data_IF_483836084792
#
_entry.id   IF_483836084792
#
_cell.length_a   1.000
_cell.length_b   1.000
_cell.length_c   1.000
_cell.angle_alpha   90.00
_cell.angle_beta   90.00
_cell.angle_gamma   90.00
#
_symmetry.space_group_name_H-M   'P 1'
#
loop_
_entity.id
_entity.type
_entity.pdbx_description
1 polymer ?
#
# COMPACT_ATOMS: atom_id res chain seq x y z
N UNK A 1 39.32 -58.30 27.71
CA UNK A 1 38.54 -57.50 28.79
C UNK A 1 38.03 -56.46 27.93
N UNK A 2 36.67 -56.95 28.14
CA UNK A 2 35.31 -56.34 27.12
C UNK A 2 34.73 -55.97 28.64
N UNK A 3 34.65 -53.89 28.20
CA UNK A 3 33.89 -53.44 29.17
C UNK A 3 32.42 -53.22 28.90
N UNK A 4 31.57 -53.56 29.01
CA UNK A 4 30.05 -53.47 28.61
C UNK A 4 29.67 -52.23 29.47
N UNK A 5 29.01 -51.20 28.83
CA UNK A 5 28.64 -49.78 29.20
C UNK A 5 27.22 -49.75 28.78
N UNK A 6 26.55 -49.84 30.33
CA UNK A 6 25.12 -49.88 29.99
C UNK A 6 24.67 -48.88 29.80
N UNK A 7 23.93 -48.72 28.88
CA UNK A 7 22.96 -47.83 28.49
C UNK A 7 21.58 -47.51 29.60
N UNK A 8 21.78 -46.43 30.40
CA UNK A 8 20.42 -46.81 30.94
C UNK A 8 19.31 -45.39 30.48
N UNK A 9 18.17 -46.47 29.91
CA UNK A 9 17.00 -45.65 28.97
C UNK A 9 16.42 -44.57 30.32
N UNK A 10 16.41 -43.42 30.39
CA UNK A 10 15.65 -42.23 30.74
C UNK A 10 14.51 -42.07 30.35
N UNK A 11 13.64 -43.21 31.00
CA UNK A 11 12.00 -42.51 30.38
C UNK A 11 11.77 -40.88 30.92
N UNK A 12 11.82 -40.24 29.89
CA UNK A 12 10.81 -39.18 30.25
C UNK A 12 9.09 -39.22 29.81
N UNK A 13 8.92 -38.46 30.96
CA UNK A 13 7.07 -38.73 30.72
C UNK A 13 7.05 -37.53 30.51
N UNK A 14 6.21 -36.71 29.70
CA UNK A 14 5.77 -35.91 29.04
C UNK A 14 4.88 -35.38 30.55
N UNK A 15 4.83 -34.50 31.23
CA UNK A 15 4.06 -33.91 32.18
C UNK A 15 3.10 -33.16 31.36
N UNK A 16 2.47 -33.04 31.84
CA UNK A 16 0.61 -32.37 31.27
C UNK A 16 0.88 -30.64 31.76
N UNK A 17 2.04 -30.33 30.32
CA UNK A 17 1.48 -29.07 29.74
C UNK A 17 0.03 -28.74 29.53
N UNK A 18 -0.87 -28.27 30.31
CA UNK A 18 -2.04 -27.25 29.97
C UNK A 18 -1.88 -27.05 28.63
N UNK A 19 -2.52 -27.07 27.80
CA UNK A 19 -2.98 -26.93 26.58
C UNK A 19 -3.54 -25.57 26.87
N UNK A 20 -2.94 -24.01 26.43
CA UNK A 20 -3.03 -22.92 27.14
C UNK A 20 -4.17 -23.31 25.21
N UNK A 21 -5.70 -22.68 26.16
CA UNK A 21 -6.37 -22.39 24.96
C UNK A 21 -5.79 -21.50 23.97
N UNK A 22 -5.63 -21.56 22.78
CA UNK A 22 -4.95 -20.60 21.58
C UNK A 22 -5.67 -18.90 22.19
N UNK A 23 -5.36 -18.18 22.60
CA UNK A 23 -5.91 -16.63 23.05
C UNK A 23 -5.92 -16.65 21.45
N UNK A 24 -7.23 -16.41 21.23
CA UNK A 24 -7.78 -15.94 19.36
C UNK A 24 -7.24 -14.25 19.57
N UNK A 25 -6.22 -13.81 19.63
CA UNK A 25 -5.99 -12.36 19.31
C UNK A 25 -6.70 -11.93 18.16
N UNK A 26 -7.11 -10.92 18.07
CA UNK A 26 -8.13 -10.06 17.31
C UNK A 26 -6.87 -10.02 15.62
N UNK A 27 -6.98 -10.41 14.63
CA UNK A 27 -6.28 -10.53 13.44
C UNK A 27 -6.50 -9.03 12.28
N UNK A 28 -6.06 -8.68 11.64
CA UNK A 28 -6.27 -7.81 10.33
C UNK A 28 -7.30 -8.63 9.85
N UNK A 29 -7.17 -9.67 9.38
CA UNK A 29 -7.76 -10.51 8.38
C UNK A 29 -9.49 -10.02 9.13
N UNK A 30 -9.31 -10.01 10.39
CA UNK A 30 -10.86 -10.18 11.08
C UNK A 30 -11.64 -8.77 10.91
N UNK A 31 -11.02 -7.27 10.92
CA UNK A 31 -10.88 -6.34 10.50
C UNK A 31 -11.49 -6.01 9.21
N UNK A 32 -10.68 -6.91 8.16
CA UNK A 32 -10.99 -6.94 6.98
C UNK A 32 -12.55 -7.36 6.35
N UNK A 33 -12.74 -8.31 7.36
CA UNK A 33 -13.71 -9.06 7.18
C UNK A 33 -15.19 -8.41 7.70
N UNK A 34 -14.79 -7.81 8.27
CA UNK A 34 -16.03 -6.49 9.21
C UNK A 34 -16.46 -5.74 8.54
N UNK A 35 -14.98 -4.97 7.72
CA UNK A 35 -15.15 -3.82 7.25
C UNK A 35 -16.22 -4.00 5.78
N UNK A 36 -15.98 -5.24 5.05
CA UNK A 36 -16.34 -6.06 3.86
C UNK A 36 -18.15 -6.30 4.20
N UNK A 37 -18.35 -6.65 5.90
CA UNK A 37 -19.66 -7.29 5.91
C UNK A 37 -20.25 -5.85 5.85
N UNK A 38 -19.75 -4.53 5.92
CA UNK A 38 -20.05 -2.84 6.27
C UNK A 38 -20.13 -2.53 4.46
N UNK A 39 -19.87 -3.19 3.79
CA UNK A 39 -19.39 -2.28 2.30
C UNK A 39 -19.99 -1.69 1.46
N UNK A 40 -21.40 -2.62 1.74
CA UNK A 40 -23.22 -1.35 1.06
C UNK A 40 -23.02 -0.22 1.64
N UNK A 41 -23.13 -0.22 2.95
CA UNK A 41 -23.52 1.12 3.76
C UNK A 41 -21.97 2.05 3.57
N UNK A 42 -20.63 1.33 3.66
CA UNK A 42 -19.73 2.47 3.33
C UNK A 42 -19.71 3.31 2.00
N UNK A 43 -20.36 2.16 1.14
CA UNK A 43 -20.61 2.82 -0.19
C UNK A 43 -21.98 3.60 -0.24
N UNK A 44 -22.70 3.42 0.54
CA UNK A 44 -24.05 4.42 0.60
C UNK A 44 -23.45 6.05 0.93
N UNK A 45 -22.79 5.82 2.00
CA UNK A 45 -22.66 6.69 2.88
C UNK A 45 -21.09 7.81 1.94
N UNK A 46 -20.15 7.09 1.13
CA UNK A 46 -19.74 8.01 0.52
C UNK A 46 -20.05 8.16 -0.67
N UNK A 47 -20.99 8.21 -1.57
CA UNK A 47 -22.22 8.48 -2.56
C UNK A 47 -22.69 9.77 -2.19
N UNK A 48 -23.35 9.33 -0.80
CA UNK A 48 -24.04 10.82 0.25
C UNK A 48 -22.98 12.02 0.17
N UNK A 49 -21.86 11.46 0.65
CA UNK A 49 -21.23 12.84 0.79
C UNK A 49 -20.18 13.60 -0.17
N UNK A 50 -20.12 12.53 -1.18
CA UNK A 50 -19.17 12.68 -2.84
C UNK A 50 -18.11 12.25 -2.39
N UNK A 51 -17.44 11.26 -1.90
CA UNK A 51 -16.47 10.34 -2.09
C UNK A 51 -15.81 9.35 -2.64
N UNK A 52 -14.99 9.37 -2.73
CA UNK A 52 -14.96 8.05 -3.80
C UNK A 52 -15.11 6.84 -2.73
N UNK A 53 -15.80 5.87 -3.12
CA UNK A 53 -15.97 4.65 -1.86
C UNK A 53 -15.35 3.65 -2.09
N UNK A 54 -13.97 3.62 -2.61
CA UNK A 54 -12.97 2.68 -2.09
C UNK A 54 -11.83 3.18 -1.46
N UNK A 55 -11.50 4.85 -1.50
CA UNK A 55 -10.94 5.46 -0.85
C UNK A 55 -11.51 5.52 0.64
N UNK A 56 -12.98 5.53 0.66
CA UNK A 56 -13.17 5.99 2.11
C UNK A 56 -12.94 4.50 3.15
N UNK A 57 -13.31 3.09 2.33
CA UNK A 57 -13.19 1.59 2.36
C UNK A 57 -11.31 1.56 3.03
N UNK A 58 -10.62 1.80 2.29
CA UNK A 58 -9.53 1.67 2.72
C UNK A 58 -8.61 2.89 3.35
N UNK A 59 -9.35 3.85 3.60
CA UNK A 59 -8.98 4.53 4.45
C UNK A 59 -9.76 4.28 6.25
N UNK A 60 -10.94 3.25 6.33
CA UNK A 60 -10.88 2.62 7.45
C UNK A 60 -10.27 1.84 8.14
N UNK A 61 -9.94 0.69 6.96
CA UNK A 61 -9.20 -0.52 7.09
C UNK A 61 -7.54 0.20 7.66
N UNK A 62 -7.18 1.60 7.33
CA UNK A 62 -5.77 2.13 8.48
C UNK A 62 -6.23 2.68 9.06
N UNK A 63 -7.58 3.14 9.63
CA UNK A 63 -7.42 3.75 11.37
C UNK A 63 -8.21 2.86 11.86
N UNK A 64 -8.91 1.87 11.81
CA UNK A 64 -9.65 0.79 12.32
C UNK A 64 -8.60 0.54 13.71
N UNK A 65 -7.45 -0.17 12.84
CA UNK A 65 -6.18 -0.89 14.18
C UNK A 65 -5.83 -0.27 15.02
N UNK A 66 -6.24 1.37 15.04
CA UNK A 66 -5.90 1.39 16.34
C UNK A 66 -6.92 1.50 17.45
N UNK A 67 -8.09 0.85 17.11
CA UNK A 67 -9.09 1.05 18.06
C UNK A 67 -9.05 -0.81 18.51
N UNK A 68 -8.35 -1.66 17.82
CA UNK A 68 -7.79 -2.88 18.40
C UNK A 68 -7.47 -2.73 19.92
N UNK A 69 -7.22 -3.07 20.96
CA UNK A 69 -6.33 -3.60 21.88
C UNK A 69 -6.79 -5.06 22.66
N UNK A 70 -5.55 -5.44 23.39
CA UNK A 70 -6.00 -6.91 23.95
C UNK A 70 -7.46 -7.26 24.54
N UNK A 71 -7.94 -6.11 24.79
CA UNK A 71 -9.23 -6.82 25.58
C UNK A 71 -10.43 -6.41 24.71
N UNK A 72 -10.29 -5.51 23.78
CA UNK A 72 -11.46 -4.79 22.65
C UNK A 72 -10.95 -4.65 21.41
N UNK A 73 -12.26 -5.16 20.65
CA UNK A 73 -12.47 -5.35 19.08
C UNK A 73 -13.68 -4.83 18.75
N UNK A 74 -13.34 -3.45 17.60
CA UNK A 74 -14.09 -2.61 16.99
C UNK A 74 -15.81 -3.21 16.48
N UNK A 75 -16.76 -2.75 17.06
CA UNK A 75 -18.15 -3.29 16.68
C UNK A 75 -18.59 -2.63 15.68
N UNK A 76 -20.25 -2.98 15.23
CA UNK A 76 -20.70 -1.88 14.34
C UNK A 76 -20.83 -0.57 14.40
N UNK A 77 -20.74 0.13 15.84
CA UNK A 77 -21.38 1.08 16.21
C UNK A 77 -19.63 1.77 16.49
N UNK A 78 -18.46 1.50 16.59
CA UNK A 78 -17.29 1.82 16.67
C UNK A 78 -16.77 1.97 14.70
N UNK A 79 -17.72 1.15 13.45
CA UNK A 79 -17.21 1.23 12.37
C UNK A 79 -18.25 2.38 11.88
N UNK A 80 -19.61 2.87 12.46
CA UNK A 80 -19.88 3.83 12.11
C UNK A 80 -19.43 5.31 12.69
N UNK A 81 -18.75 5.24 13.97
CA UNK A 81 -18.02 6.79 14.54
C UNK A 81 -16.93 6.67 13.30
N UNK A 82 -16.14 5.99 13.42
CA UNK A 82 -15.08 5.87 12.10
C UNK A 82 -15.58 6.20 10.67
N UNK A 83 -16.40 5.96 9.81
CA UNK A 83 -17.11 6.15 8.64
C UNK A 83 -17.08 7.94 8.82
N UNK A 84 -17.91 8.24 10.14
CA UNK A 84 -18.01 10.08 9.89
C UNK A 84 -16.71 10.29 10.04
N UNK A 85 -16.12 10.24 11.27
CA UNK A 85 -14.69 10.86 11.15
C UNK A 85 -13.59 10.83 10.13
N UNK A 86 -13.42 9.55 9.37
CA UNK A 86 -12.89 9.25 8.24
C UNK A 86 -13.78 10.36 6.82
N UNK A 87 -15.01 10.19 6.93
CA UNK A 87 -15.21 10.59 5.96
C UNK A 87 -14.96 12.43 5.74
N UNK A 88 -15.22 13.35 7.67
CA UNK A 88 -15.22 14.64 7.75
C UNK A 88 -13.38 15.24 7.22
N UNK A 89 -12.23 13.86 7.75
CA UNK A 89 -11.00 13.87 7.00
C UNK A 89 -10.88 13.96 5.64
N UNK A 90 -11.41 13.25 5.12
CA UNK A 90 -11.75 13.11 3.39
C UNK A 90 -12.05 14.27 2.76
N UNK A 91 -13.09 14.70 3.36
CA UNK A 91 -13.92 15.97 2.78
C UNK A 91 -12.63 17.38 3.17
N UNK A 92 -12.00 17.62 4.27
CA UNK A 92 -11.11 18.61 4.67
C UNK A 92 -10.10 18.61 3.45
N UNK A 93 -9.73 17.77 3.06
CA UNK A 93 -8.32 17.12 2.34
C UNK A 93 -9.24 17.88 0.49
N UNK A 94 -10.49 17.16 0.46
CA UNK A 94 -11.14 17.43 -0.72
C UNK A 94 -11.08 18.87 -1.09
N UNK A 95 -11.59 19.98 -0.12
CA UNK A 95 -11.95 21.23 0.05
C UNK A 95 -10.73 21.60 -0.71
N UNK A 96 -9.51 21.44 -0.44
CA UNK A 96 -8.12 21.91 -0.92
C UNK A 96 -8.61 21.89 -3.06
N UNK A 97 -8.84 21.19 -3.82
CA UNK A 97 -9.15 20.82 -5.02
C UNK A 97 -10.36 20.71 -5.71
N UNK A 98 -11.50 21.48 -5.10
CA UNK A 98 -12.81 21.72 -5.65
C UNK A 98 -12.20 22.91 -6.89
N UNK A 99 -13.48 23.10 -7.76
CA UNK A 99 -14.69 21.58 -8.08
C UNK A 99 -13.48 20.75 -8.89
N UNK A 100 -12.49 20.50 -9.19
CA UNK A 100 -11.65 20.27 -10.19
C UNK A 100 -12.19 18.46 -9.12
N UNK A 101 -11.91 17.73 -8.39
CA UNK A 101 -12.65 17.21 -7.59
C UNK A 101 -14.08 16.58 -7.23
N UNK A 102 -15.19 17.42 -7.89
CA UNK A 102 -16.25 16.92 -7.90
C UNK A 102 -16.52 16.46 -9.30
N UNK A 103 -15.84 17.16 -10.12
CA UNK A 103 -15.89 16.74 -11.51
C UNK A 103 -15.33 15.71 -11.94
N UNK A 104 -14.42 15.09 -11.19
CA UNK A 104 -13.50 13.73 -11.37
C UNK A 104 -14.60 12.53 -10.81
N UNK A 105 -15.25 12.79 -9.79
CA UNK A 105 -16.65 11.60 -9.44
C UNK A 105 -17.26 11.47 -10.33
N UNK A 106 -17.97 12.60 -11.04
CA UNK A 106 -18.94 12.07 -11.98
C UNK A 106 -18.56 10.76 -12.86
N UNK A 107 -19.64 10.50 -12.61
CA UNK A 107 -19.21 8.94 -13.37
C UNK A 107 -20.01 9.11 -15.22
N UNK A 108 -19.23 8.45 -16.30
CA UNK A 108 -19.55 8.74 -17.20
C UNK A 108 -21.33 8.38 -17.79
N UNK A 109 -21.95 8.61 -18.53
CA UNK A 109 -23.45 8.81 -19.03
C UNK A 109 -23.07 7.34 -19.68
N UNK A 110 -22.31 7.12 -20.39
CA UNK A 110 -22.22 5.28 -20.84
C UNK A 110 -21.12 4.74 -20.52
N UNK A 111 -21.33 3.46 -19.92
CA UNK A 111 -20.14 2.51 -19.64
C UNK A 111 -19.03 3.25 -20.76
N UNK A 112 -17.51 2.91 -20.58
CA UNK A 112 -16.79 2.84 -21.02
C UNK A 112 -16.13 1.20 -21.27
N UNK A 113 -15.69 1.35 -22.79
CA UNK A 113 -14.62 0.12 -23.30
C UNK A 113 -13.11 0.41 -23.19
N UNK A 114 -12.58 -0.45 -22.76
CA UNK A 114 -10.60 -0.17 -23.28
C UNK A 114 -10.45 0.62 -24.54
N UNK A 115 -11.13 0.66 -25.67
CA UNK A 115 -11.40 0.74 -26.92
C UNK A 115 -11.39 2.51 -26.80
N UNK A 116 -11.92 3.07 -25.85
CA UNK A 116 -12.83 4.59 -25.31
C UNK A 116 -11.60 5.23 -24.77
N UNK A 117 -10.31 4.39 -24.44
CA UNK A 117 -9.42 4.70 -23.23
C UNK A 117 -7.76 5.32 -24.58
N UNK A 118 -7.64 6.83 -24.12
CA UNK A 118 -6.25 7.06 -24.56
C UNK A 118 -5.18 7.11 -23.53
N UNK A 119 -3.92 6.64 -23.58
CA UNK A 119 -2.81 6.53 -22.81
C UNK A 119 -2.16 8.09 -23.06
N UNK A 120 -1.73 8.63 -21.92
CA UNK A 120 -0.83 9.37 -22.63
C UNK A 120 -0.02 10.16 -20.66
N UNK A 121 1.41 10.98 -21.16
CA UNK A 121 1.22 11.64 -19.93
C UNK A 121 0.53 12.42 -19.33
N UNK A 122 0.97 12.34 -18.05
CA UNK A 122 0.14 13.61 -16.69
C UNK A 122 0.84 14.51 -16.57
N UNK A 123 0.47 15.53 -16.08
CA UNK A 123 1.18 17.00 -15.71
C UNK A 123 1.47 16.22 -14.03
N UNK A 124 2.32 16.86 -13.26
CA UNK A 124 2.50 16.88 -11.60
C UNK A 124 1.15 17.59 -11.09
N UNK A 125 0.80 18.84 -11.42
CA UNK A 125 -0.41 19.33 -10.40
C UNK A 125 -1.29 18.04 -10.83
N UNK A 126 -1.63 17.84 -11.63
CA UNK A 126 -3.13 16.78 -12.00
C UNK A 126 -2.95 15.73 -11.53
N UNK A 127 -1.48 14.46 -10.94
CA UNK A 127 -1.49 13.74 -10.89
C UNK A 127 -1.01 14.31 -8.88
N UNK A 128 -0.75 15.02 -8.88
CA UNK A 128 -0.51 15.55 -7.08
C UNK A 128 -2.18 15.83 -6.67
N UNK A 129 -3.14 16.33 -7.45
CA UNK A 129 -4.54 16.55 -6.84
C UNK A 129 -4.78 15.20 -6.63
N UNK A 130 -4.55 13.97 -7.76
CA UNK A 130 -5.62 13.04 -7.83
C UNK A 130 -4.59 11.76 -6.82
N UNK A 131 -3.57 12.32 -6.44
CA UNK A 131 -2.55 11.29 -5.12
C UNK A 131 -3.73 11.99 -3.95
N UNK A 132 -3.60 12.83 -4.04
CA UNK A 132 -3.81 13.64 -2.22
C UNK A 132 -5.39 13.51 -2.35
N UNK A 133 -6.13 13.81 -3.36
CA UNK A 133 -7.92 13.19 -3.02
C UNK A 133 -8.65 11.77 -3.34
N UNK A 134 -7.57 11.05 -4.02
CA UNK A 134 -8.26 9.89 -4.09
C UNK A 134 -7.27 8.39 -3.71
N UNK A 135 -6.36 8.66 -3.97
CA UNK A 135 -4.92 7.58 -3.58
C UNK A 135 -5.56 7.19 -1.84
N UNK A 136 -5.31 6.05 -1.88
CA UNK A 136 -5.51 5.75 -0.31
C UNK A 136 -4.44 6.54 0.76
N UNK A 137 -3.14 6.31 0.12
CA UNK A 137 -1.81 7.04 0.87
C UNK A 137 -2.56 8.38 1.22
N UNK A 138 -2.88 9.08 0.10
CA UNK A 138 -3.38 10.60 0.01
C UNK A 138 -1.95 11.60 0.27
N UNK A 139 -0.87 11.11 -0.07
CA UNK A 139 0.49 11.73 -0.45
C UNK A 139 0.84 11.61 -1.79
N UNK A 140 1.59 12.56 -2.11
CA UNK A 140 2.23 13.06 -3.80
C UNK A 140 3.55 11.84 -3.80
N UNK A 141 4.05 11.68 -4.58
CA UNK A 141 5.29 11.46 -4.84
C UNK A 141 5.82 11.65 -5.98
N UNK A 142 6.90 12.84 -6.08
CA UNK A 142 7.42 13.20 -7.54
C UNK A 142 7.97 12.01 -8.10
N UNK A 143 7.64 12.26 -9.92
CA UNK A 143 8.33 11.21 -10.72
C UNK A 143 7.30 11.37 -11.91
N UNK A 144 7.17 10.16 -13.06
CA UNK A 144 6.35 10.39 -14.05
C UNK A 144 5.01 10.14 -13.89
N UNK A 145 4.40 10.88 -14.51
CA UNK A 145 2.89 10.54 -14.21
C UNK A 145 2.03 9.93 -15.43
N UNK A 146 1.34 8.97 -15.68
CA UNK A 146 0.61 8.90 -16.55
C UNK A 146 -0.57 8.50 -16.36
N UNK A 147 -1.74 8.38 -17.28
CA UNK A 147 -3.20 8.48 -17.19
C UNK A 147 -3.70 7.57 -18.26
N UNK A 148 -4.66 7.36 -18.44
CA UNK A 148 -5.52 6.88 -18.96
C UNK A 148 -6.80 7.53 -19.20
N UNK A 149 -6.85 8.71 -20.22
CA UNK A 149 -8.52 9.52 -20.25
C UNK A 149 -9.37 9.04 -21.27
N UNK A 150 -11.18 9.19 -20.92
CA UNK A 150 -11.56 8.86 -21.91
C UNK A 150 -11.43 10.01 -23.10
N UNK A 151 -11.17 9.27 -24.09
CA UNK A 151 -11.29 10.02 -26.02
C UNK A 151 -11.98 11.02 -25.93
N UNK A 152 -13.48 10.82 -25.79
CA UNK A 152 -14.71 11.56 -25.93
C UNK A 152 -14.77 12.93 -24.80
N UNK A 153 -14.43 12.28 -23.35
CA UNK A 153 -14.46 13.72 -22.59
C UNK A 153 -13.11 14.37 -22.18
N UNK A 154 -11.80 13.74 -22.75
CA UNK A 154 -10.71 14.18 -21.89
C UNK A 154 -10.55 13.80 -20.30
N UNK A 155 -11.38 13.36 -19.62
CA UNK A 155 -11.58 12.87 -18.49
C UNK A 155 -11.17 10.93 -17.63
N UNK A 156 -10.10 11.91 -16.73
CA UNK A 156 -9.16 10.20 -16.40
C UNK A 156 -9.95 9.50 -15.56
N UNK A 157 -9.44 8.43 -16.30
CA UNK A 157 -10.36 7.51 -15.73
C UNK A 157 -9.33 6.24 -14.71
N UNK A 158 -8.00 6.57 -14.86
CA UNK A 158 -7.41 5.83 -14.17
C UNK A 158 -5.67 6.32 -14.53
N UNK A 159 -4.51 6.94 -12.94
CA UNK A 159 -3.98 7.23 -13.58
C UNK A 159 -2.86 6.25 -12.65
N UNK A 160 -0.89 6.10 -13.03
CA UNK A 160 -0.63 5.77 -12.39
C UNK A 160 0.92 6.44 -12.39
N UNK A 161 2.31 6.49 -11.24
CA UNK A 161 3.21 7.27 -11.08
C UNK A 161 4.43 6.15 -11.13
N UNK A 162 5.05 6.23 -11.97
CA UNK A 162 6.52 6.20 -11.45
C UNK A 162 7.74 6.75 -11.10
N UNK A 163 8.33 6.41 -10.20
CA UNK A 163 9.68 6.93 -9.57
C UNK A 163 10.42 5.83 -9.75
N UNK A 164 11.56 6.61 -9.00
CA UNK A 164 12.90 5.93 -8.78
C UNK A 164 12.95 4.62 -7.81
N UNK A 165 13.61 3.62 -7.80
CA UNK A 165 13.33 2.69 -7.10
C UNK A 165 14.60 2.82 -5.74
N UNK A 166 14.36 3.10 -4.94
CA UNK A 166 14.84 3.75 -4.06
C UNK A 166 15.07 2.69 -2.56
N UNK A 167 15.15 1.74 -2.13
CA UNK A 167 14.81 0.68 -1.39
C UNK A 167 16.16 0.13 -1.15
N UNK A 168 16.86 0.20 -0.57
CA UNK A 168 18.77 0.12 0.10
C UNK A 168 18.89 -1.40 -0.27
N UNK A 169 17.85 -2.18 0.55
CA UNK A 169 18.22 -3.28 0.87
C UNK A 169 17.42 -4.25 -0.42
N UNK A 170 16.67 -3.75 -1.45
CA UNK A 170 16.17 -5.03 -1.97
C UNK A 170 17.00 -4.63 -3.30
N UNK A 171 17.62 -3.27 -3.38
CA UNK A 171 18.84 -3.24 -4.70
C UNK A 171 19.95 -4.22 -4.17
N UNK A 172 20.07 -4.64 -2.80
CA UNK A 172 21.12 -5.20 -2.77
C UNK A 172 20.97 -6.98 -3.23
N UNK A 173 19.80 -7.26 -3.84
CA UNK A 173 19.14 -8.88 -4.44
C UNK A 173 18.78 -8.76 -5.34
N UNK A 174 18.80 -7.42 -6.24
CA UNK A 174 18.82 -7.32 -7.43
C UNK A 174 20.27 -8.18 -8.02
N UNK A 175 20.32 -8.50 -9.86
CA UNK A 175 21.56 -9.39 -9.75
C UNK A 175 22.40 -8.03 -10.72
N UNK A 176 23.51 -8.32 -10.29
CA UNK A 176 24.61 -7.61 -10.08
C UNK A 176 24.78 -6.88 -11.85
N UNK A 177 24.12 -7.14 -12.91
CA UNK A 177 24.11 -6.83 -13.93
C UNK A 177 22.79 -5.98 -14.61
N UNK A 178 21.98 -5.77 -13.64
CA UNK A 178 20.67 -5.03 -13.47
C UNK A 178 21.18 -3.35 -13.28
N UNK A 179 21.75 -2.47 -13.77
CA UNK A 179 22.01 -0.97 -13.05
C UNK A 179 20.77 -0.83 -12.64
N UNK A 180 21.12 -0.28 -11.28
CA UNK A 180 20.17 0.57 -10.59
C UNK A 180 19.03 1.81 -11.27
N UNK A 181 20.07 2.45 -12.34
CA UNK A 181 19.17 3.25 -13.33
C UNK A 181 18.26 2.88 -14.02
N UNK A 182 17.87 1.25 -14.16
CA UNK A 182 16.87 0.81 -15.66
C UNK A 182 15.77 0.43 -14.43
N UNK A 183 15.97 0.17 -13.04
CA UNK A 183 14.67 0.11 -12.06
C UNK A 183 13.87 1.02 -11.89
N UNK A 184 12.97 0.65 -11.90
CA UNK A 184 11.82 1.78 -11.64
C UNK A 184 10.52 1.14 -10.34
N UNK A 185 10.20 1.99 -9.73
CA UNK A 185 9.26 1.65 -9.17
C UNK A 185 7.55 2.25 -9.76
N UNK A 186 6.61 1.80 -9.72
CA UNK A 186 5.01 1.76 -9.95
C UNK A 186 4.78 2.17 -8.20
N UNK A 187 5.16 3.72 -8.04
CA UNK A 187 4.69 3.90 -7.20
C UNK A 187 3.71 4.21 -6.45
N UNK A 188 2.32 4.63 -7.23
CA UNK A 188 1.13 4.80 -6.94
C UNK A 188 0.19 4.29 -8.35
N UNK A 189 -0.95 4.07 -8.14
CA UNK A 189 -1.90 3.35 -9.54
C UNK A 189 -3.26 3.81 -8.92
N UNK A 190 -4.40 4.33 -9.11
CA UNK A 190 -5.63 4.65 -9.14
C UNK A 190 -6.29 4.24 -9.97
N UNK A 191 -7.49 4.32 -9.69
CA UNK A 191 -8.40 3.64 -10.97
C UNK A 191 -10.08 4.06 -10.37
N UNK A 192 -10.94 4.76 -10.68
CA UNK A 192 -11.98 5.16 -10.00
C UNK A 192 -12.84 3.23 -10.69
N UNK A 193 -14.53 3.57 -9.30
CA UNK A 193 -14.52 2.03 -9.58
C UNK A 193 -15.64 2.10 -10.90
N UNK A 194 -15.84 3.11 -11.66
CA UNK A 194 -16.42 3.06 -13.07
C UNK A 194 -15.49 2.51 -13.99
N UNK A 195 -14.43 2.34 -13.72
CA UNK A 195 -13.33 2.37 -15.10
C UNK A 195 -13.59 0.86 -15.46
N UNK A 196 -13.19 0.63 -16.89
CA UNK A 196 -13.67 -0.79 -17.45
C UNK A 196 -12.71 -1.50 -16.74
N UNK A 197 -13.45 -2.93 -16.79
CA UNK A 197 -12.48 -4.16 -16.28
C UNK A 197 -10.94 -4.17 -17.21
N UNK A 198 -10.17 -4.59 -16.45
CA UNK A 198 -8.83 -4.78 -16.83
C UNK A 198 -8.16 -3.58 -17.33
N UNK A 199 -8.62 -2.49 -17.16
CA UNK A 199 -7.86 -1.04 -17.10
C UNK A 199 -6.88 -1.55 -16.53
N UNK A 200 -6.14 -1.79 -15.30
CA UNK A 200 -5.23 -2.20 -15.04
C UNK A 200 -4.19 -2.26 -15.74
N UNK A 201 -4.39 -4.16 -16.22
CA UNK A 201 -3.70 -4.52 -17.06
C UNK A 201 -3.35 -4.10 -18.47
N UNK A 202 -4.14 -3.33 -18.88
CA UNK A 202 -4.25 -2.71 -20.11
C UNK A 202 -3.25 -1.00 -20.13
N UNK A 203 -3.44 -0.52 -19.05
CA UNK A 203 -2.61 0.41 -18.34
C UNK A 203 -1.13 0.17 -18.67
N UNK A 204 -0.57 -0.81 -17.71
CA UNK A 204 0.71 -1.43 -17.59
C UNK A 204 0.99 -1.48 -18.73
N UNK A 205 0.37 -2.05 -20.00
CA UNK A 205 0.65 -2.98 -20.84
C UNK A 205 1.18 -1.80 -21.67
N UNK A 206 0.26 -0.88 -21.77
CA UNK A 206 0.81 0.76 -22.19
C UNK A 206 1.92 1.52 -21.37
N UNK A 207 2.18 1.63 -20.16
CA UNK A 207 3.57 1.93 -19.58
C UNK A 207 4.37 1.46 -19.60
N UNK A 208 4.28 -0.14 -19.59
CA UNK A 208 5.91 -1.11 -19.64
C UNK A 208 6.48 -0.20 -21.35
N UNK A 209 5.56 -0.42 -22.59
CA UNK A 209 6.05 0.30 -23.89
C UNK A 209 6.71 1.74 -23.62
N UNK A 210 6.22 2.53 -23.13
CA UNK A 210 6.70 3.67 -22.73
C UNK A 210 7.80 3.57 -22.28
N UNK A 211 8.16 2.99 -20.75
CA UNK A 211 9.31 3.12 -20.36
C UNK A 211 10.24 2.26 -20.89
N UNK A 212 10.13 1.13 -21.46
CA UNK A 212 11.39 0.53 -22.13
C UNK A 212 11.91 1.21 -23.45
N UNK A 213 10.77 2.00 -24.24
CA UNK A 213 11.02 3.07 -25.40
C UNK A 213 11.74 4.28 -24.74
N UNK A 214 11.56 5.13 -23.74
CA UNK A 214 11.93 6.53 -23.62
C UNK A 214 13.20 6.11 -22.38
N UNK A 215 13.29 5.04 -21.43
CA UNK A 215 14.15 5.18 -20.36
C UNK A 215 14.68 3.64 -20.51
N UNK A 216 14.80 2.94 -21.55
CA UNK A 216 15.42 1.27 -20.89
C UNK A 216 15.54 0.74 -19.99
N UNK A 217 13.92 1.25 -19.66
CA UNK A 217 13.74 0.36 -17.81
C UNK A 217 14.22 -1.04 -18.12
N UNK A 218 14.59 -2.13 -17.24
CA UNK A 218 14.84 -3.01 -17.26
C UNK A 218 13.68 -3.75 -16.79
N UNK A 219 13.14 -3.13 -15.60
CA UNK A 219 12.66 -3.80 -14.08
C UNK A 219 11.79 -3.24 -13.47
N UNK A 220 10.75 -3.53 -13.07
CA UNK A 220 9.66 -2.53 -12.58
C UNK A 220 9.17 -3.55 -10.94
N UNK A 221 9.14 -2.62 -10.15
CA UNK A 221 8.27 -2.84 -9.03
C UNK A 221 7.37 -2.29 -8.51
N UNK A 222 6.33 -2.74 -7.77
CA UNK A 222 5.18 -2.31 -6.91
C UNK A 222 4.90 -2.54 -5.29
N UNK A 223 4.53 -1.91 -4.49
CA UNK A 223 4.20 -2.56 -3.57
C UNK A 223 3.03 -2.68 -3.18
N UNK A 224 2.55 -3.55 -2.53
CA UNK A 224 0.70 -4.10 -2.49
C UNK A 224 0.41 -4.11 -0.71
N UNK A 225 -0.31 -3.28 -0.56
CA UNK A 225 -0.65 -3.38 1.45
C UNK A 225 -2.01 -5.10 1.64
N UNK A 226 -1.67 -6.13 1.74
CA UNK A 226 -2.52 -6.69 1.59
C UNK A 226 -3.41 -6.22 3.40
N UNK A 227 -2.83 -5.53 3.83
CA UNK A 227 -3.77 -5.02 5.21
C UNK A 227 -5.33 -4.33 4.47
N UNK A 228 -5.30 -3.83 3.78
CA UNK A 228 -6.04 -3.11 3.23
C UNK A 228 -7.24 -4.19 1.97
N UNK A 229 -6.96 -5.26 2.10
CA UNK A 229 -8.21 -6.28 1.30
C UNK A 229 -7.31 -6.21 -0.05
N UNK A 230 -6.35 -5.77 -0.36
CA UNK A 230 -5.59 -5.66 -1.90
C UNK A 230 -4.93 -7.33 -1.80
N UNK A 231 -5.62 -8.04 -3.06
CA UNK A 231 -5.16 -9.62 -3.30
C UNK A 231 -3.80 -9.88 -4.15
N UNK A 232 -3.55 -8.88 -4.84
CA UNK A 232 -2.45 -8.56 -5.89
C UNK A 232 -3.39 -9.01 -7.32
N UNK A 233 -4.64 -9.33 -7.45
CA UNK A 233 -5.30 -9.83 -8.44
C UNK A 233 -5.12 -9.29 -9.75
N UNK A 234 -5.17 -7.94 -10.26
CA UNK A 234 -4.78 -6.97 -10.97
C UNK A 234 -3.64 -7.31 -11.47
N UNK A 235 -2.26 -7.11 -10.72
CA UNK A 235 -1.09 -7.58 -10.86
C UNK A 235 -0.70 -8.80 -11.36
N UNK A 236 -1.23 -9.78 -10.42
CA UNK A 236 -0.99 -11.39 -10.93
C UNK A 236 -1.59 -11.69 -12.50
N UNK A 237 -2.32 -10.70 -13.00
CA UNK A 237 -3.60 -10.43 -13.91
C UNK A 237 -2.36 -9.86 -15.60
N UNK A 238 -1.59 -8.82 -14.79
CA UNK A 238 -0.66 -8.24 -15.58
C UNK A 238 0.81 -8.76 -15.32
N UNK A 239 0.87 -9.82 -15.37
CA UNK A 239 2.17 -11.00 -14.81
C UNK A 239 3.20 -10.54 -13.93
N UNK A 240 2.56 -9.94 -13.18
CA UNK A 240 4.00 -9.29 -11.91
C UNK A 240 4.23 -10.49 -11.21
N UNK A 241 5.34 -10.70 -10.43
CA UNK A 241 5.89 -11.87 -9.35
C UNK A 241 5.93 -11.73 -7.73
N UNK A 242 5.64 -12.21 -6.96
CA UNK A 242 5.97 -11.69 -5.89
C UNK A 242 7.66 -11.80 -5.53
N UNK A 243 8.17 -10.36 -5.95
CA UNK A 243 10.07 -10.38 -5.48
C UNK A 243 10.24 -10.76 -3.80
N UNK A 244 9.59 -9.91 -2.98
CA UNK A 244 9.82 -9.40 -1.49
C UNK A 244 8.56 -9.51 -0.37
N UNK A 245 8.70 -9.61 0.07
CA UNK A 245 7.62 -9.32 1.77
C UNK A 245 8.14 -8.63 2.90
N UNK A 246 7.95 -7.78 3.28
CA UNK A 246 8.67 -6.69 4.56
C UNK A 246 7.80 -6.82 4.99
N UNK A 247 7.87 -7.33 6.31
CA UNK A 247 7.56 -7.65 7.48
C UNK A 247 7.77 -5.91 8.20
N UNK A 248 7.04 -6.12 9.61
CA UNK A 248 7.60 -5.21 11.54
C UNK A 248 6.66 -4.25 10.48
N UNK A 249 5.74 -3.89 9.34
CA UNK A 249 5.14 -2.56 9.07
C UNK A 249 4.04 -2.66 10.19
N UNK A 250 4.01 -1.07 10.92
CA UNK A 250 3.04 -0.75 11.93
C UNK A 250 2.78 0.37 11.34
N UNK A 251 0.98 0.52 11.95
CA UNK A 251 0.20 1.47 11.24
C UNK A 251 0.53 3.09 12.56
N UNK A 252 0.47 3.94 12.49
CA UNK A 252 1.27 5.03 13.63
C UNK A 252 -0.11 6.08 13.50
N UNK A 253 -0.36 6.73 14.39
CA UNK A 253 -1.22 7.74 14.12
C UNK A 253 -0.91 9.05 14.69
N UNK A 254 -1.26 9.87 14.58
CA UNK A 254 -1.65 11.60 15.03
C UNK A 254 -2.74 12.35 15.17
N UNK A 255 -3.53 12.39 16.44
CA UNK A 255 -4.38 12.73 16.71
C UNK A 255 -5.40 11.75 16.47
N UNK A 256 -5.48 10.82 16.58
CA UNK A 256 -6.35 9.63 15.84
C UNK A 256 -6.21 9.47 14.41
N UNK A 257 -5.56 10.33 13.32
CA UNK A 257 -5.63 9.91 12.03
C UNK A 257 -4.20 9.03 11.47
N UNK A 258 -4.31 8.21 10.85
CA UNK A 258 -3.23 7.54 9.81
C UNK A 258 -2.58 8.49 9.54
N UNK A 259 -1.09 8.37 10.12
CA UNK A 259 -0.08 9.41 8.87
C UNK A 259 1.24 8.13 8.67
N UNK A 260 1.74 8.46 7.57
CA UNK A 260 2.76 7.54 7.08
C UNK A 260 4.02 8.11 7.76
N UNK A 261 4.86 6.84 7.32
CA UNK A 261 6.05 6.86 8.21
C UNK A 261 7.18 7.94 7.78
N UNK A 262 6.71 8.50 6.14
CA UNK A 262 7.70 9.87 5.57
C UNK A 262 6.55 11.42 6.30
N UNK A 263 5.68 11.38 6.46
CA UNK A 263 5.29 11.81 7.35
C UNK A 263 6.02 12.49 8.77
N UNK A 264 5.91 11.34 9.24
CA UNK A 264 6.85 11.51 10.66
C UNK A 264 8.43 11.70 10.21
N UNK A 265 8.73 11.76 9.21
CA UNK A 265 10.52 12.06 9.09
C UNK A 265 10.04 13.28 8.80
N UNK A 266 9.79 13.79 7.77
CA UNK A 266 9.13 14.75 6.96
C UNK A 266 8.84 15.97 8.52
N UNK A 267 8.18 15.35 9.28
CA UNK A 267 7.93 16.78 10.31
C UNK A 267 8.52 16.85 11.61
N UNK A 268 9.27 15.46 11.92
CA UNK A 268 9.69 14.96 13.27
C UNK A 268 11.15 14.58 13.30
N UNK A 269 11.25 14.24 11.80
CA UNK A 269 13.20 14.06 11.83
C UNK A 269 13.26 12.19 12.38
N UNK A 270 12.12 11.83 12.52
CA UNK A 270 11.97 10.33 13.07
C UNK A 270 10.42 9.29 12.85
N UNK A 271 10.76 8.33 12.31
CA UNK A 271 9.80 7.37 12.57
C UNK A 271 10.00 6.53 13.48
N UNK A 272 10.99 6.29 14.66
CA UNK A 272 11.38 5.40 15.62
C UNK A 272 9.76 5.94 16.69
N UNK A 273 9.22 4.76 16.64
CA UNK A 273 7.98 4.58 17.27
C UNK A 273 8.16 5.10 18.89
N UNK A 274 9.19 4.99 19.73
CA UNK A 274 9.70 5.38 21.53
C UNK A 274 9.54 6.80 20.80
N UNK A 275 11.08 7.27 20.22
CA UNK A 275 11.05 8.68 20.11
C UNK A 275 9.72 9.65 19.49
N UNK A 276 9.05 9.15 19.00
CA UNK A 276 7.81 9.45 18.48
C UNK A 276 6.97 9.66 19.91
N UNK A 277 6.59 8.55 20.66
CA UNK A 277 6.02 8.88 21.74
C UNK A 277 6.44 9.77 23.12
N UNK A 278 7.91 9.78 22.86
CA UNK A 278 8.22 10.42 23.88
C UNK A 278 8.07 12.25 23.74
N UNK A 279 8.12 12.33 22.19
CA UNK A 279 7.82 13.58 21.96
C UNK A 279 6.62 14.58 21.44
N UNK A 280 6.02 13.36 21.59
CA UNK A 280 4.46 14.00 20.92
C UNK A 280 3.26 13.40 22.29
N UNK A 281 3.65 12.87 23.26
CA UNK A 281 3.12 12.11 23.88
C UNK A 281 1.72 11.07 23.70
N UNK A 282 0.55 11.72 24.55
CA UNK A 282 -0.62 11.12 24.08
C UNK A 282 -0.88 11.06 22.73
N UNK A 283 -0.76 12.08 22.04
CA UNK A 283 -1.18 12.39 20.55
C UNK A 283 -0.66 11.31 19.67
N UNK A 284 0.48 10.57 19.68
CA UNK A 284 0.91 9.60 18.82
C UNK A 284 1.06 8.10 19.80
N UNK A 285 -0.17 7.52 18.68
CA UNK A 285 -0.46 5.96 19.00
C UNK A 285 0.16 5.25 17.89
N UNK A 286 0.45 3.62 17.84
CA UNK A 286 0.89 2.60 17.10
C UNK A 286 -0.31 1.77 17.14
N UNK A 287 -0.30 1.44 15.99
CA UNK A 287 -1.26 -0.08 16.53
C UNK A 287 -0.78 -1.14 17.14
N UNK A 288 -1.34 -2.19 17.66
CA UNK A 288 -1.17 -3.27 18.47
C UNK A 288 -1.32 -4.74 17.34
N UNK A 289 -2.46 -4.43 16.53
CA UNK A 289 -2.65 -5.33 15.88
C UNK A 289 -1.31 -6.07 15.04
N UNK A 290 -1.26 -7.38 14.83
CA UNK A 290 -0.23 -7.94 13.82
C UNK A 290 -0.83 -7.92 12.73
N UNK A 291 -0.01 -6.94 11.65
CA UNK A 291 -0.24 -6.63 10.14
C UNK A 291 0.57 -7.88 9.33
N UNK A 292 0.32 -8.05 8.03
CA UNK A 292 0.33 -9.04 7.17
C UNK A 292 1.51 -8.20 7.01
N UNK A 293 2.59 -8.54 6.27
CA UNK A 293 4.19 -7.92 5.41
C UNK A 293 3.52 -7.77 4.36
N UNK A 294 3.79 -6.18 3.90
CA UNK A 294 3.88 -5.76 2.46
C UNK A 294 4.26 -6.61 1.95
N UNK A 295 3.87 -6.92 0.44
CA UNK A 295 4.30 -7.24 -0.59
C UNK A 295 5.07 -6.55 -1.59
N UNK A 296 6.41 -6.72 -1.86
CA UNK A 296 6.81 -5.77 -2.99
C UNK A 296 6.96 -7.09 -4.49
N UNK A 297 6.13 -7.03 -5.54
CA UNK A 297 6.08 -7.19 -6.85
C UNK A 297 6.95 -6.57 -7.58
N UNK A 298 7.38 -7.43 -8.37
CA UNK A 298 8.46 -7.27 -9.53
C UNK A 298 8.02 -7.50 -11.06
N UNK A 299 8.24 -7.05 -11.91
CA UNK A 299 7.87 -7.75 -13.60
C UNK A 299 9.25 -7.43 -14.39
N UNK A 300 9.77 -8.36 -14.81
CA UNK A 300 10.89 -7.94 -15.88
C UNK A 300 10.58 -7.28 -17.75
N UNK A 301 10.65 -6.33 -17.74
CA UNK A 301 10.43 -5.87 -19.04
C UNK A 301 11.48 -5.58 -19.92
N UNK A 302 12.62 -6.62 -19.73
CA UNK A 302 13.35 -6.98 -20.96
C UNK A 302 13.48 -8.38 -20.23
N UNK A 303 14.04 -9.15 -21.15
CA UNK A 303 13.98 -10.76 -20.89
C UNK A 303 15.01 -10.96 -19.93
N UNK A 304 16.32 -10.18 -20.01
CA UNK A 304 17.34 -10.40 -19.67
C UNK A 304 17.53 -10.26 -17.68
N UNK A 305 16.23 -9.16 -17.17
CA UNK A 305 15.83 -8.59 -16.04
C UNK A 305 14.99 -10.44 -15.52
N UNK A 306 15.01 -11.31 -15.78
CA UNK A 306 14.46 -12.12 -15.40
C UNK A 306 15.17 -12.92 -14.21
N UNK A 307 16.12 -12.81 -14.43
CA UNK A 307 17.49 -13.47 -13.49
C UNK A 307 17.36 -12.55 -12.45
N UNK A 308 16.97 -11.56 -12.36
CA UNK A 308 16.61 -10.91 -10.99
C UNK A 308 15.83 -10.93 -10.07
N UNK A 309 14.84 -11.49 -10.18
CA UNK A 309 13.51 -12.17 -9.91
C UNK A 309 13.46 -13.38 -9.27
N UNK A 310 13.93 -13.95 -8.11
CA UNK A 310 14.26 -15.07 -7.31
C UNK A 310 13.19 -16.03 -7.46
N UNK A 311 13.50 -17.10 -7.28
CA UNK A 311 11.91 -18.73 -6.92
C UNK A 311 11.58 -18.03 -5.79
N UNK A 312 12.22 -18.04 -4.61
CA UNK A 312 11.79 -17.97 -3.32
C UNK A 312 11.66 -16.10 -2.94
N UNK A 313 10.43 -15.76 -2.93
CA UNK A 313 10.25 -14.82 -1.87
C UNK A 313 11.52 -14.04 -1.13
N UNK A 314 12.23 -12.93 -1.64
CA UNK A 314 12.31 -12.83 -0.22
C UNK A 314 11.81 -11.54 1.28
N UNK A 315 12.56 -12.22 2.32
CA UNK A 315 11.64 -11.83 3.71
C UNK A 315 12.45 -10.69 4.15
N UNK A 316 12.54 -9.73 4.15
CA UNK A 316 13.21 -8.45 5.13
C UNK A 316 12.25 -7.64 5.84
N UNK A 317 12.68 -7.43 6.99
CA UNK A 317 12.27 -6.36 7.97
C UNK A 317 12.11 -4.51 7.02
N UNK A 318 11.65 -3.96 7.34
CA UNK A 318 11.43 -2.61 7.07
C UNK A 318 12.40 -1.91 7.96
N UNK A 319 14.06 -1.20 7.50
CA UNK A 319 14.55 -1.02 8.31
C UNK A 319 14.12 0.80 8.91
N UNK A 320 13.84 0.86 10.30
CA UNK A 320 13.65 1.79 11.31
C UNK A 320 14.43 3.00 10.37
N UNK A 321 14.02 4.32 9.94
CA UNK A 321 14.17 5.16 8.78
C UNK A 321 15.29 5.93 9.89
N UNK A 322 16.10 5.19 10.37
CA UNK A 322 17.40 6.05 10.96
C UNK A 322 17.17 7.43 10.72
N UNK A 323 17.75 8.43 11.64
CA UNK A 323 17.85 9.76 10.57
C UNK A 323 19.10 9.94 10.67
N UNK A 324 20.30 9.29 9.95
CA UNK A 324 21.30 9.46 9.27
C UNK A 324 21.22 9.06 7.90
N UNK A 325 21.40 10.26 7.48
CA UNK A 325 22.70 10.39 5.77
C UNK A 325 21.81 10.19 4.80
N UNK A 326 20.35 9.43 4.56
CA UNK A 326 19.79 9.37 3.45
C UNK A 326 18.74 10.23 2.96
N UNK A 327 18.70 11.25 3.86
CA UNK A 327 17.48 12.12 3.77
C UNK A 327 17.98 13.22 2.68
N UNK A 328 19.40 13.62 2.52
CA UNK A 328 20.00 14.74 1.95
C UNK A 328 19.92 14.17 0.29
N UNK A 329 19.68 13.03 -0.08
CA UNK A 329 19.42 12.91 -1.41
C UNK A 329 17.94 12.66 -2.37
N UNK A 330 16.96 13.30 -1.46
CA UNK A 330 15.76 13.76 -1.71
C UNK A 330 15.38 15.01 -2.23
N UNK A 331 16.07 16.33 -2.02
CA UNK A 331 16.13 17.38 -2.12
C UNK A 331 16.13 18.32 -3.67
N UNK A 332 17.21 17.15 -4.38
CA UNK A 332 18.20 17.52 -5.76
C UNK A 332 17.71 16.79 -6.84
N UNK A 333 16.24 16.38 -7.00
CA UNK A 333 15.93 15.85 -8.63
C UNK A 333 14.08 16.04 -8.74
#
# INVERSE_FOLDING_TARGET
>A
MDAVVSCQSNSFQPTDQELAEPSIHPSIDDLIALVRAQEDRIFSHARERAIDPLTLRTQLLLHLPRLVTADDFPDERDIQREILAVSDFLEERRLKYQPEYTQSLKQPERPLSLGDLEFGPLDENTAKMYHESFHYVGSYRPGRHFAFRDKNSGRIVCLGSVASFDLGHAEEKIAPDVDPRSVLMLSRFFAFRWAPENTFSHFHRKLRLQLIEEFDTKLMFSFINPNLGFNASSHKGAHWTLFAREAGTRYMYLDGRYRTMRFFVKNYGTSDAAKLKKKLGRSFEVSTIDLHPMWLLAIPLQRRARKAIPTIPYLFQRPELCASSSAKIFLDC
#
